data_IF_534351225883
#
_entry.id   IF_534351225883
#
_cell.length_a   1.000
_cell.length_b   1.000
_cell.length_c   1.000
_cell.angle_alpha   90.00
_cell.angle_beta   90.00
_cell.angle_gamma   90.00
#
_symmetry.space_group_name_H-M   'P 1'
#
loop_
_entity.id
_entity.type
_entity.pdbx_description
1 polymer ?
#
# COMPACT_ATOMS: atom_id res chain seq x y z
N UNK A 1 9.77 25.84 0.93
CA UNK A 1 10.20 24.46 0.22
C UNK A 1 9.58 23.26 1.49
N UNK A 2 9.13 22.33 1.11
CA UNK A 2 8.73 21.48 2.12
C UNK A 2 9.56 20.27 2.33
N UNK A 3 9.72 19.92 3.82
CA UNK A 3 10.45 19.00 4.31
C UNK A 3 9.67 17.52 3.93
N UNK A 4 10.26 16.49 4.13
CA UNK A 4 10.02 15.05 4.40
C UNK A 4 8.85 14.91 4.91
N UNK A 5 9.17 15.80 6.61
CA UNK A 5 8.08 15.61 7.38
C UNK A 5 6.92 16.35 7.25
N UNK A 6 6.75 17.03 6.66
CA UNK A 6 5.99 18.62 5.55
C UNK A 6 4.77 17.23 4.74
N UNK A 7 5.54 16.70 3.75
CA UNK A 7 4.97 16.09 2.96
C UNK A 7 4.22 14.78 3.42
N UNK A 8 4.94 14.01 4.61
CA UNK A 8 4.07 13.02 5.31
C UNK A 8 2.93 13.55 6.02
N UNK A 9 3.16 14.30 6.81
CA UNK A 9 1.98 15.16 7.67
C UNK A 9 0.93 15.25 7.04
N UNK A 10 0.61 15.80 5.44
CA UNK A 10 -0.15 16.03 4.79
C UNK A 10 -0.66 14.62 4.07
N UNK A 11 0.18 13.92 3.84
CA UNK A 11 -0.19 12.13 3.25
C UNK A 11 -0.87 11.59 4.27
N UNK A 12 -0.99 11.79 5.81
CA UNK A 12 -1.64 11.51 6.82
C UNK A 12 -2.64 11.90 6.86
N UNK A 13 -3.02 13.71 6.67
CA UNK A 13 -4.00 13.68 6.92
C UNK A 13 -5.33 13.49 5.69
N UNK A 14 -4.65 13.06 4.68
CA UNK A 14 -5.51 12.51 3.37
C UNK A 14 -5.74 10.81 3.63
N UNK A 15 -5.07 10.31 4.29
CA UNK A 15 -4.93 8.75 4.30
C UNK A 15 -5.14 8.25 5.36
N UNK A 16 -6.35 7.79 5.71
CA UNK A 16 -6.86 7.14 6.87
C UNK A 16 -6.11 5.55 7.27
N UNK A 17 -5.34 5.91 8.40
CA UNK A 17 -4.49 4.56 9.26
C UNK A 17 -5.45 3.25 9.20
N UNK A 18 -5.59 2.39 9.36
CA UNK A 18 -6.35 0.96 9.25
C UNK A 18 -5.41 0.04 10.22
N UNK A 19 -6.13 -0.49 11.17
CA UNK A 19 -5.17 -0.97 12.54
C UNK A 19 -5.18 -2.84 12.02
N UNK A 20 -3.84 -3.10 12.11
CA UNK A 20 -3.19 -3.72 11.64
C UNK A 20 -4.33 -5.47 11.87
N UNK A 21 -4.91 -4.87 12.72
CA UNK A 21 -5.80 -6.95 12.87
C UNK A 21 -7.02 -6.44 12.25
N UNK A 22 -7.96 -5.28 11.79
CA UNK A 22 -9.03 -5.47 11.14
C UNK A 22 -7.73 -4.86 9.44
N UNK A 23 -6.99 -4.77 8.93
CA UNK A 23 -6.60 -5.10 8.06
C UNK A 23 -6.57 -7.14 7.59
N UNK A 24 -5.43 -7.63 8.85
CA UNK A 24 -5.74 -9.02 8.63
C UNK A 24 -6.98 -9.33 7.92
N UNK A 25 -7.99 -8.96 8.71
CA UNK A 25 -9.58 -9.88 8.77
C UNK A 25 -9.81 -9.61 7.53
N UNK A 26 -9.55 -8.22 6.77
CA UNK A 26 -9.65 -8.55 4.76
C UNK A 26 -8.87 -9.22 4.02
N UNK A 27 -7.95 -9.86 4.67
CA UNK A 27 -7.15 -10.68 3.83
C UNK A 27 -7.97 -11.44 3.28
N UNK A 28 -7.92 -12.19 1.98
CA UNK A 28 -8.56 -12.70 0.86
C UNK A 28 -10.00 -12.45 0.52
N UNK A 29 -10.39 -10.80 0.90
CA UNK A 29 -11.89 -10.16 0.19
C UNK A 29 -11.34 -9.71 -1.22
N UNK A 30 -12.43 -10.18 -2.23
CA UNK A 30 -11.92 -9.95 -3.65
C UNK A 30 -12.22 -8.74 -3.76
N UNK A 31 -12.65 -7.74 -3.02
CA UNK A 31 -12.85 -6.09 -3.30
C UNK A 31 -11.55 -5.00 -2.38
N UNK A 32 -10.49 -6.38 -2.33
CA UNK A 32 -9.32 -5.51 -1.40
C UNK A 32 -8.58 -6.04 -1.82
N UNK A 33 -7.56 -5.56 -2.50
CA UNK A 33 -6.25 -5.28 -3.19
C UNK A 33 -5.28 -4.59 -2.09
N UNK A 34 -3.89 -5.66 -1.54
CA UNK A 34 -2.86 -4.76 -1.25
C UNK A 34 -1.82 -5.12 -1.34
N UNK A 35 -1.35 -3.43 -1.58
CA UNK A 35 0.17 -3.46 -2.57
C UNK A 35 1.27 -3.26 -1.11
N UNK A 36 2.51 -3.71 -1.66
CA UNK A 36 3.34 -3.87 -1.39
C UNK A 36 4.55 -3.12 -1.53
N UNK A 37 4.97 -1.50 -1.46
CA UNK A 37 5.78 -0.44 -1.61
C UNK A 37 6.98 -0.73 -1.32
N UNK A 38 7.47 -1.83 -0.79
CA UNK A 38 8.88 -1.78 -0.69
C UNK A 38 9.61 -1.72 -1.68
N UNK A 39 11.43 -1.67 -1.32
CA UNK A 39 12.24 -2.14 -2.44
C UNK A 39 11.82 -3.37 -2.92
N UNK A 40 12.52 -4.20 -3.95
CA UNK A 40 12.22 -5.77 -4.57
C UNK A 40 13.44 -6.19 -3.59
N UNK A 41 14.00 -5.43 -3.30
CA UNK A 41 15.45 -6.14 -2.77
C UNK A 41 15.08 -6.69 -1.08
N UNK A 42 14.12 -5.47 -0.27
CA UNK A 42 13.61 -5.79 0.96
C UNK A 42 12.44 -7.10 1.11
N UNK A 43 11.72 -6.95 -0.01
CA UNK A 43 10.58 -7.96 -0.22
C UNK A 43 11.49 -9.11 0.12
N UNK A 44 12.38 -9.72 -1.00
CA UNK A 44 13.10 -10.74 -1.18
C UNK A 44 13.88 -11.11 0.22
N UNK A 45 14.07 -10.41 1.38
CA UNK A 45 14.85 -11.14 2.34
C UNK A 45 13.69 -11.07 3.37
N UNK A 46 12.51 -10.30 3.40
CA UNK A 46 11.48 -10.72 4.85
C UNK A 46 10.19 -11.41 4.03
N UNK A 47 9.78 -11.49 2.75
CA UNK A 47 8.75 -11.94 2.25
C UNK A 47 7.62 -10.84 1.75
N UNK A 48 6.48 -11.01 1.92
CA UNK A 48 5.35 -10.17 2.23
C UNK A 48 4.00 -10.68 2.28
N UNK A 49 3.03 -9.95 2.21
CA UNK A 49 1.62 -10.63 2.62
C UNK A 49 1.68 -11.63 1.70
N UNK A 50 0.70 -12.50 1.61
CA UNK A 50 0.15 -13.59 0.75
C UNK A 50 -0.69 -12.52 -0.19
N UNK A 51 -0.50 -12.93 -1.34
CA UNK A 51 -1.37 -12.38 -2.77
C UNK A 51 -1.24 -10.79 -2.75
N UNK A 52 -0.23 -10.37 -1.62
CA UNK A 52 0.19 -8.73 -2.08
C UNK A 52 0.61 -8.33 -3.75
N UNK A 53 0.54 -7.15 -4.41
CA UNK A 53 0.88 -6.61 -5.70
C UNK A 53 2.25 -5.93 -4.91
N UNK A 54 3.47 -6.43 -5.75
CA UNK A 54 4.83 -5.91 -5.20
C UNK A 54 4.79 -4.70 -6.36
N UNK A 55 4.75 -3.55 -5.75
CA UNK A 55 4.90 -2.27 -6.85
C UNK A 55 5.59 -1.24 -6.02
N UNK A 56 6.64 -1.09 -6.31
CA UNK A 56 7.77 -0.28 -5.54
C UNK A 56 6.92 1.21 -5.67
N UNK A 57 7.63 2.02 -4.65
CA UNK A 57 6.65 3.44 -4.06
C UNK A 57 7.30 4.13 -5.60
N UNK A 58 7.89 4.14 -6.14
CA UNK A 58 8.76 4.96 -6.97
C UNK A 58 7.75 4.55 -9.10
N UNK A 59 7.49 3.63 -8.53
CA UNK A 59 6.58 3.04 -9.64
C UNK A 59 4.65 3.37 -9.90
N UNK A 60 4.30 3.44 -8.58
CA UNK A 60 2.96 3.49 -8.51
C UNK A 60 2.03 4.10 -9.37
N UNK A 61 2.89 5.50 -9.39
CA UNK A 61 1.91 6.21 -10.78
C UNK A 61 1.48 5.25 -11.89
N UNK A 62 2.53 4.48 -12.18
CA UNK A 62 2.19 4.30 -13.74
C UNK A 62 2.22 3.03 -13.42
N UNK A 63 1.61 2.10 -12.33
CA UNK A 63 1.04 0.98 -12.11
C UNK A 63 -0.52 1.27 -12.02
N UNK A 64 -0.96 2.54 -11.57
CA UNK A 64 -2.10 2.69 -11.10
C UNK A 64 -3.03 3.52 -12.23
N UNK A 65 -2.10 4.16 -13.08
CA UNK A 65 -3.06 5.08 -14.16
C UNK A 65 -3.42 3.84 -15.48
N UNK A 66 -4.43 3.55 -15.88
CA UNK A 66 -4.99 2.94 -17.00
C UNK A 66 -4.92 3.52 -17.64
N UNK A 67 -4.18 4.50 -18.46
CA UNK A 67 -4.03 5.47 -19.47
C UNK A 67 -2.50 4.44 -20.06
N UNK A 68 -1.47 4.16 -19.26
CA UNK A 68 0.06 3.49 -19.22
C UNK A 68 0.06 2.31 -19.61
N UNK A 69 0.72 1.94 -20.35
CA UNK A 69 1.16 0.79 -20.99
C UNK A 69 1.78 0.03 -19.54
N UNK A 70 2.08 0.53 -18.16
CA UNK A 70 2.46 -0.39 -17.00
C UNK A 70 0.99 -0.24 -16.35
N UNK A 71 0.28 0.27 -16.32
CA UNK A 71 -1.13 -0.09 -15.82
C UNK A 71 -1.23 -1.89 -15.29
N UNK A 72 -1.11 -1.60 -14.22
CA UNK A 72 -1.45 -3.42 -13.30
C UNK A 72 -2.85 -3.67 -13.23
N UNK A 73 -3.47 -4.33 -13.97
CA UNK A 73 -5.00 -4.93 -14.29
C UNK A 73 -5.74 -4.78 -12.77
N UNK A 74 -5.02 -5.25 -11.53
CA UNK A 74 -5.58 -5.53 -10.09
C UNK A 74 -5.57 -4.00 -9.96
N UNK A 75 -4.94 -3.13 -10.29
CA UNK A 75 -5.24 -1.40 -9.37
C UNK A 75 -6.84 -1.23 -10.12
N UNK A 76 -7.72 -1.33 -9.71
CA UNK A 76 -9.20 -0.62 -9.79
C UNK A 76 -9.79 0.34 -9.14
N UNK A 77 -10.07 1.34 -9.40
CA UNK A 77 -10.12 2.23 -8.57
C UNK A 77 -11.70 2.07 -7.87
N UNK A 78 -12.59 1.20 -8.02
CA UNK A 78 -14.00 0.57 -7.28
C UNK A 78 -12.92 -0.02 -5.93
N UNK A 79 -11.69 -0.83 -6.25
CA UNK A 79 -11.55 -1.63 -4.99
C UNK A 79 -11.10 -0.97 -3.68
N UNK A 80 -11.00 -1.56 -2.58
CA UNK A 80 -10.45 -1.14 -1.21
C UNK A 80 -8.55 -1.60 -1.65
N UNK A 81 -7.88 -0.20 -0.95
CA UNK A 81 -6.34 -0.73 -1.56
C UNK A 81 -5.88 -0.40 -0.07
N UNK A 82 -5.24 -1.42 0.32
CA UNK A 82 -4.97 -1.63 1.45
C UNK A 82 -3.09 -1.48 1.42
N UNK A 83 -2.29 -0.32 2.00
CA UNK A 83 -1.08 -0.27 1.31
C UNK A 83 0.06 -0.47 2.49
N UNK A 84 1.05 -0.69 2.37
CA UNK A 84 2.13 -1.74 3.27
C UNK A 84 3.16 -1.53 3.00
N UNK A 85 4.24 -0.89 3.87
CA UNK A 85 5.66 -0.71 3.69
C UNK A 85 6.72 -1.27 4.86
N UNK A 86 7.83 -0.88 5.30
CA UNK A 86 8.70 -1.10 6.45
C UNK A 86 8.19 -0.40 7.92
N UNK A 87 7.44 0.96 8.04
CA UNK A 87 6.71 1.52 8.80
C UNK A 87 5.74 2.17 8.73
N UNK A 88 5.22 2.24 7.37
CA UNK A 88 4.19 3.36 7.39
C UNK A 88 4.68 4.57 6.28
N UNK A 89 5.69 5.22 6.56
CA UNK A 89 5.91 6.02 5.74
C UNK A 89 5.92 6.29 4.36
N UNK A 90 6.25 5.64 3.78
CA UNK A 90 5.86 5.31 2.15
C UNK A 90 4.88 4.96 1.89
N UNK A 91 4.13 4.20 2.60
CA UNK A 91 2.67 3.68 2.17
C UNK A 91 1.60 5.38 2.34
N UNK A 92 1.91 6.19 3.60
CA UNK A 92 1.18 7.07 3.58
C UNK A 92 1.48 7.84 2.57
N UNK A 93 2.39 7.82 1.98
CA UNK A 93 2.81 9.34 0.53
C UNK A 93 2.16 8.48 -0.55
N UNK A 94 2.22 7.22 -0.74
CA UNK A 94 1.79 6.26 -1.63
C UNK A 94 0.18 6.31 -1.81
N UNK A 95 -0.24 6.54 -0.64
CA UNK A 95 -1.94 6.36 -0.12
C UNK A 95 -2.71 8.15 -0.83
N UNK A 96 -1.71 9.09 -0.63
CA UNK A 96 -2.11 10.37 -1.14
C UNK A 96 -1.95 10.30 -2.56
N UNK A 97 -1.23 9.81 -2.97
CA UNK A 97 -0.57 10.00 -4.44
C UNK A 97 -1.75 9.25 -5.37
N UNK A 98 -2.52 7.76 -4.85
CA UNK A 98 -3.73 7.02 -5.50
C UNK A 98 -4.94 7.71 -4.93
N UNK A 99 -5.13 8.43 -3.87
CA UNK A 99 -6.33 9.40 -3.81
C UNK A 99 -6.17 10.41 -4.39
N UNK A 100 -5.10 11.07 -4.97
CA UNK A 100 -5.22 11.86 -5.72
C UNK A 100 -5.23 11.60 -7.28
N UNK A 101 -5.41 10.33 -7.44
CA UNK A 101 -5.38 9.38 -8.87
C UNK A 101 -6.44 8.97 -8.78
N UNK A 102 -7.62 9.18 -8.24
CA UNK A 102 -9.17 9.09 -8.11
C UNK A 102 -9.78 8.04 -7.22
N UNK A 103 -8.55 6.82 -6.55
CA UNK A 103 -9.09 5.72 -5.53
C UNK A 103 -9.56 6.22 -4.68
N UNK A 104 -10.93 6.08 -4.36
CA UNK A 104 -11.63 6.66 -2.87
C UNK A 104 -11.26 5.92 -1.69
N UNK A 105 -10.62 4.78 -1.85
CA UNK A 105 -10.64 3.59 -0.28
C UNK A 105 -9.15 3.49 -0.28
N UNK A 106 -8.60 3.61 -0.09
CA UNK A 106 -6.78 3.89 0.36
C UNK A 106 -6.85 3.83 2.26
N UNK A 107 -6.30 2.93 1.92
CA UNK A 107 -5.95 3.09 3.81
C UNK A 107 -4.14 2.85 3.82
N UNK A 108 -3.69 3.15 4.86
CA UNK A 108 -2.56 3.05 5.43
C UNK A 108 -2.00 1.77 6.43
N UNK A 109 -1.66 0.81 5.97
CA UNK A 109 -2.12 -0.73 6.64
C UNK A 109 -0.75 -0.59 7.58
N UNK A 110 0.42 0.20 8.06
CA UNK A 110 1.50 0.52 8.05
C UNK A 110 2.45 -0.71 7.96
N UNK A 111 3.82 -1.35 8.46
CA UNK A 111 4.85 -2.08 8.38
C UNK A 111 4.67 -3.35 8.23
N UNK A 112 5.12 -4.08 7.15
CA UNK A 112 5.22 -5.83 7.19
C UNK A 112 4.86 -6.24 8.52
N UNK A 113 6.35 -6.17 9.33
CA UNK A 113 6.53 -6.77 10.13
C UNK A 113 5.24 -6.50 11.53
N UNK A 114 4.52 -5.40 11.59
CA UNK A 114 3.10 -5.17 12.32
C UNK A 114 1.79 -6.46 12.01
N UNK A 115 2.11 -6.83 10.51
CA UNK A 115 1.33 -7.80 9.77
C UNK A 115 1.40 -9.06 10.06
N UNK A 116 3.09 -9.74 10.25
CA UNK A 116 3.42 -10.89 10.49
C UNK A 116 3.19 -11.39 11.78
N UNK A 117 3.65 -10.25 13.00
CA UNK A 117 3.61 -10.36 14.59
C UNK A 117 1.90 -10.73 14.65
N UNK A 118 0.83 -9.47 13.79
CA UNK A 118 -0.55 -10.18 14.06
C UNK A 118 -0.93 -11.78 13.47
N UNK A 119 -0.03 -12.27 12.79
CA UNK A 119 -0.78 -13.68 12.35
C UNK A 119 -0.85 -13.34 11.00
N UNK A 120 -1.13 -12.57 10.14
CA UNK A 120 -1.28 -11.78 9.15
C UNK A 120 -0.50 -13.39 7.90
N UNK A 121 -0.98 -13.88 7.16
CA UNK A 121 -0.79 -14.82 6.05
C UNK A 121 0.63 -14.25 5.06
N UNK A 122 1.49 -14.81 4.78
CA UNK A 122 2.67 -14.28 4.19
C UNK A 122 3.00 -14.99 3.11
N UNK A 123 4.12 -14.82 2.47
CA UNK A 123 4.95 -15.66 1.05
C UNK A 123 6.11 -15.05 0.57
N UNK A 124 7.00 -15.83 -0.09
CA UNK A 124 8.29 -15.65 0.11
C UNK A 124 8.50 -14.40 -1.27
#
# INVERSE_FOLDING_TARGET
MKSAMQYLGEANEMVERLDVEAAVAKHGNDDVVIIDVRDGKAIEETGTIAGALRIPRGFIEFAADETTDFHNPAMQKDKEILVVCAAGGMAALTGRTLKEMGYARVYNIGGFGAWKEAGGPTEA
#
